data_IF_814260902699
#
_entry.id   IF_814260902699
#
_cell.length_a   1.000
_cell.length_b   1.000
_cell.length_c   1.000
_cell.angle_alpha   90.00
_cell.angle_beta   90.00
_cell.angle_gamma   90.00
#
_symmetry.space_group_name_H-M   'P 1'
#
loop_
_entity.id
_entity.type
_entity.pdbx_description
1 polymer ?
#
# COMPACT_ATOMS: atom_id res chain seq x y z
N UNK A 1 57.26 9.24 82.21
CA UNK A 1 57.46 9.96 81.78
C UNK A 1 57.95 10.53 80.72
N UNK A 2 56.90 10.72 79.27
CA UNK A 2 58.08 10.64 78.02
C UNK A 2 56.28 11.63 77.30
N UNK A 3 57.16 12.64 77.11
CA UNK A 3 56.20 13.72 76.22
C UNK A 3 55.65 13.78 74.69
N UNK A 4 54.27 13.42 74.39
CA UNK A 4 53.97 13.15 72.62
C UNK A 4 54.05 14.63 72.21
N UNK A 5 54.90 14.63 71.81
CA UNK A 5 54.69 16.13 70.58
C UNK A 5 53.56 15.62 69.07
N UNK A 6 52.66 16.42 69.10
CA UNK A 6 51.71 16.37 68.44
C UNK A 6 52.28 17.76 67.22
N UNK A 7 52.29 17.07 65.54
CA UNK A 7 52.65 17.74 64.70
C UNK A 7 51.35 18.02 64.00
N UNK A 8 50.91 19.78 64.12
CA UNK A 8 49.43 19.80 63.21
C UNK A 8 49.91 20.09 61.36
N UNK A 9 48.93 19.00 60.82
CA UNK A 9 49.52 19.12 59.65
C UNK A 9 48.56 19.96 59.15
N UNK A 10 48.64 21.28 58.11
CA UNK A 10 47.97 22.68 57.51
C UNK A 10 47.66 21.64 55.96
N UNK A 11 45.96 21.74 55.89
CA UNK A 11 45.43 21.51 54.67
C UNK A 11 45.42 21.88 53.94
N UNK A 12 46.09 22.35 52.91
CA UNK A 12 45.13 23.47 52.21
C UNK A 12 44.23 22.75 50.90
N UNK A 13 43.16 23.29 51.65
CA UNK A 13 42.21 23.23 50.44
C UNK A 13 42.14 24.09 49.12
N UNK A 14 42.35 23.16 47.80
CA UNK A 14 42.11 24.13 47.11
C UNK A 14 40.73 23.61 45.96
N UNK A 15 40.49 25.00 45.47
CA UNK A 15 38.95 24.86 45.25
C UNK A 15 38.90 24.19 43.94
N UNK A 16 37.82 23.50 43.79
CA UNK A 16 37.35 22.57 42.22
C UNK A 16 36.77 23.32 41.67
N UNK A 17 36.79 24.14 41.14
CA UNK A 17 36.15 24.91 39.48
C UNK A 17 35.24 23.73 38.89
N UNK A 18 34.39 23.66 39.18
CA UNK A 18 33.17 23.13 38.27
C UNK A 18 32.72 23.82 37.12
N UNK A 19 33.34 23.43 36.06
CA UNK A 19 32.94 24.19 34.56
C UNK A 19 31.46 23.42 34.54
N UNK A 20 30.64 23.78 34.80
CA UNK A 20 29.05 23.20 33.71
C UNK A 20 29.19 23.86 32.39
N UNK A 21 29.60 22.55 31.46
CA UNK A 21 29.51 23.09 29.97
C UNK A 21 28.04 22.37 29.89
N UNK A 22 27.06 23.70 29.65
CA UNK A 22 26.36 24.06 28.99
C UNK A 22 26.21 23.82 27.62
N UNK A 23 25.74 22.24 26.86
CA UNK A 23 25.87 21.62 25.68
C UNK A 23 24.10 22.40 25.08
N UNK A 24 24.65 23.79 24.54
CA UNK A 24 23.02 24.61 23.46
C UNK A 24 22.95 23.47 22.63
N UNK A 25 22.19 22.71 22.69
CA UNK A 25 21.44 21.38 21.69
C UNK A 25 20.84 22.74 20.79
N UNK A 26 21.83 23.04 19.55
CA UNK A 26 21.07 24.46 18.47
C UNK A 26 20.20 22.97 17.94
N UNK A 27 19.09 23.17 18.11
CA UNK A 27 17.86 22.48 16.80
C UNK A 27 17.80 22.91 15.43
N UNK A 28 18.94 22.61 14.59
CA UNK A 28 19.00 22.63 13.54
C UNK A 28 17.30 22.69 12.83
N UNK A 29 16.74 23.83 12.85
CA UNK A 29 15.86 23.99 11.94
C UNK A 29 15.86 23.09 10.46
N UNK A 30 16.40 22.24 9.96
CA UNK A 30 16.44 21.74 8.78
C UNK A 30 15.25 22.22 7.86
N UNK A 31 16.00 22.78 6.60
CA UNK A 31 15.17 23.26 5.52
C UNK A 31 14.18 22.15 4.87
N UNK A 32 12.34 22.58 5.88
CA UNK A 32 11.76 22.14 5.12
C UNK A 32 12.19 20.82 3.61
N UNK A 33 12.75 19.76 3.65
CA UNK A 33 12.28 19.31 2.27
C UNK A 33 10.92 18.90 1.74
N UNK A 34 10.59 19.54 -0.04
CA UNK A 34 9.15 19.54 -0.19
C UNK A 34 9.64 18.05 -1.33
N UNK A 35 8.90 17.56 -1.76
CA UNK A 35 8.70 16.63 -2.96
C UNK A 35 8.89 17.00 -4.34
N UNK A 36 9.82 16.29 -5.26
CA UNK A 36 10.03 17.34 -6.71
C UNK A 36 9.08 17.25 -7.35
N UNK A 37 8.79 18.53 -7.71
CA UNK A 37 7.38 19.04 -8.37
C UNK A 37 7.77 18.39 -10.30
N UNK A 38 6.65 18.15 -10.69
CA UNK A 38 7.23 18.06 -12.17
C UNK A 38 6.90 19.52 -12.39
N UNK A 39 7.58 19.51 -13.80
CA UNK A 39 8.04 21.22 -14.35
C UNK A 39 6.66 21.54 -15.51
N UNK A 40 5.98 21.82 -14.96
CA UNK A 40 4.57 22.56 -15.05
C UNK A 40 4.08 23.48 -13.93
N UNK A 41 3.44 24.97 -14.53
CA UNK A 41 3.51 25.93 -13.69
C UNK A 41 2.23 25.78 -13.01
N UNK A 42 1.47 24.63 -13.00
CA UNK A 42 -0.05 24.37 -12.45
C UNK A 42 0.26 23.24 -10.86
N UNK A 43 2.31 23.44 -10.95
CA UNK A 43 2.54 22.59 -9.61
C UNK A 43 3.31 24.26 -8.71
N UNK A 44 3.07 24.77 -9.56
CA UNK A 44 4.49 25.87 -8.57
C UNK A 44 3.20 26.44 -7.28
N UNK A 45 2.56 26.58 -6.77
CA UNK A 45 1.93 26.39 -5.62
C UNK A 45 1.13 25.61 -4.36
N UNK A 46 2.32 24.24 -4.78
CA UNK A 46 2.30 23.28 -3.77
C UNK A 46 3.53 23.39 -2.88
N UNK A 47 2.92 23.36 -2.19
CA UNK A 47 4.31 22.76 -1.23
C UNK A 47 4.37 21.43 -0.42
N UNK A 48 4.04 20.62 -1.42
CA UNK A 48 3.93 19.27 -0.37
C UNK A 48 5.52 19.07 0.56
N UNK A 49 5.20 18.42 1.56
CA UNK A 49 6.48 18.11 2.12
C UNK A 49 6.95 16.83 1.74
N UNK A 50 8.40 16.74 1.61
CA UNK A 50 8.75 14.95 1.40
C UNK A 50 8.05 14.19 2.49
N UNK A 51 7.92 12.98 1.50
CA UNK A 51 6.61 11.84 2.18
C UNK A 51 7.72 11.21 2.87
N UNK A 52 8.01 11.05 4.39
CA UNK A 52 8.73 9.50 5.10
C UNK A 52 8.76 8.13 4.37
N UNK A 53 9.59 7.54 3.92
CA UNK A 53 9.64 6.16 3.50
C UNK A 53 9.67 5.18 4.65
N UNK A 54 9.20 3.73 4.24
CA UNK A 54 9.00 3.37 5.92
C UNK A 54 10.23 2.16 5.18
N UNK A 55 10.70 2.16 6.43
CA UNK A 55 12.17 0.99 6.18
C UNK A 55 11.63 -0.94 6.48
N UNK A 56 11.92 -1.49 5.56
CA UNK A 56 11.82 -3.08 5.92
C UNK A 56 10.01 -3.18 5.95
N UNK A 57 9.91 -4.54 6.00
CA UNK A 57 8.24 -5.23 6.26
C UNK A 57 7.66 -4.62 7.42
N UNK A 58 6.30 -3.89 7.25
CA UNK A 58 5.72 -3.84 8.53
C UNK A 58 4.94 -5.14 8.77
N UNK A 59 4.56 -5.80 8.22
CA UNK A 59 3.55 -7.01 8.27
C UNK A 59 4.34 -8.00 8.88
N UNK A 60 3.46 -8.54 9.44
CA UNK A 60 3.99 -10.16 10.12
C UNK A 60 2.80 -11.29 10.06
N UNK A 61 3.24 -12.60 9.87
CA UNK A 61 2.63 -13.27 9.85
C UNK A 61 1.29 -13.05 10.78
N UNK A 62 0.21 -13.69 10.43
CA UNK A 62 -0.52 -14.02 10.96
C UNK A 62 -1.35 -12.57 11.39
N UNK A 63 -0.81 -11.72 10.87
CA UNK A 63 -1.57 -10.18 10.88
C UNK A 63 -3.39 -10.09 10.39
N UNK A 64 -3.98 -9.02 11.41
CA UNK A 64 -4.98 -8.94 10.86
C UNK A 64 -5.35 -7.07 10.75
N UNK A 65 -4.97 -7.12 9.38
CA UNK A 65 -5.16 -5.95 9.00
C UNK A 65 -6.92 -5.29 8.71
N UNK A 66 -6.99 -3.85 9.46
CA UNK A 66 -7.95 -3.13 8.99
C UNK A 66 -7.47 -2.06 7.91
N UNK A 67 -8.75 -1.80 6.96
CA UNK A 67 -8.28 -1.04 6.02
C UNK A 67 -9.48 -0.03 6.32
N UNK A 68 -9.20 0.90 6.55
CA UNK A 68 -10.35 2.24 7.03
C UNK A 68 -10.34 3.10 6.03
N UNK A 69 -11.56 4.16 5.82
CA UNK A 69 -11.54 5.49 4.99
C UNK A 69 -13.23 5.48 4.57
N UNK A 70 -13.33 6.29 4.14
CA UNK A 70 -14.57 7.24 3.40
C UNK A 70 -14.98 6.30 2.00
N UNK A 71 -15.96 6.95 1.40
CA UNK A 71 -16.38 6.40 -0.05
C UNK A 71 -15.73 5.66 -0.81
N UNK A 72 -14.42 6.30 -0.90
CA UNK A 72 -13.29 5.87 -1.93
C UNK A 72 -12.89 4.48 -1.24
N UNK A 73 -12.52 3.98 -0.03
CA UNK A 73 -12.50 2.98 0.51
C UNK A 73 -13.75 2.09 0.74
N UNK A 74 -15.22 2.28 0.51
CA UNK A 74 -16.17 1.65 0.71
C UNK A 74 -16.23 1.28 -1.29
N UNK A 75 -15.87 1.54 -2.10
CA UNK A 75 -15.59 1.26 -3.43
C UNK A 75 -15.36 -0.15 -3.44
N UNK A 76 -14.52 -0.55 -2.53
CA UNK A 76 -13.77 -1.72 -2.26
C UNK A 76 -12.74 -2.31 -3.42
N UNK A 77 -12.12 -0.91 -4.25
CA UNK A 77 -11.11 -1.57 -5.27
C UNK A 77 -9.87 -1.21 -4.54
N UNK A 78 -9.36 -0.55 -4.19
CA UNK A 78 -7.98 -0.25 -3.49
C UNK A 78 -7.67 -1.46 -2.30
N UNK A 79 -8.71 -1.56 -1.40
CA UNK A 79 -8.51 -2.69 -0.44
C UNK A 79 -8.87 -3.78 -0.70
N UNK A 80 -9.54 -4.23 -2.05
CA UNK A 80 -9.51 -5.60 -2.84
C UNK A 80 -8.23 -6.06 -3.51
N UNK A 81 -7.62 -4.59 -4.05
CA UNK A 81 -5.83 -4.83 -4.32
C UNK A 81 -5.15 -5.82 -3.49
N UNK A 82 -5.60 -4.83 -2.68
CA UNK A 82 -4.37 -4.79 -1.24
C UNK A 82 -4.68 -6.23 -0.89
N UNK A 83 -5.83 -6.93 0.00
CA UNK A 83 -6.36 -8.15 -0.07
C UNK A 83 -5.78 -9.47 -1.06
N UNK A 84 -6.11 -9.41 -2.07
CA UNK A 84 -5.61 -10.22 -3.17
C UNK A 84 -4.33 -9.93 -3.42
N UNK A 85 -3.53 -8.83 -3.32
CA UNK A 85 -1.91 -8.94 -3.18
C UNK A 85 -1.45 -9.70 -1.79
N UNK A 86 -1.96 -9.25 -0.96
CA UNK A 86 -1.09 -9.90 0.51
C UNK A 86 -1.89 -11.20 0.24
N UNK A 87 -2.79 -11.74 -0.46
CA UNK A 87 -2.98 -13.05 -0.67
C UNK A 87 -2.20 -13.97 -0.96
N UNK A 88 -2.19 -13.31 -2.30
CA UNK A 88 -1.66 -14.10 -3.32
C UNK A 88 0.13 -14.22 -3.50
N UNK A 89 0.61 -12.93 -3.85
CA UNK A 89 1.88 -12.57 -3.78
C UNK A 89 2.94 -12.97 -2.07
N UNK A 90 1.78 -12.97 -0.74
CA UNK A 90 2.55 -12.85 0.39
C UNK A 90 1.81 -14.01 1.10
N UNK A 91 1.94 -15.62 0.38
CA UNK A 91 0.24 -16.28 0.91
C UNK A 91 1.59 -16.97 2.77
N UNK A 92 2.52 -16.84 2.79
CA UNK A 92 3.15 -17.08 3.93
C UNK A 92 3.00 -16.44 4.89
N UNK A 93 2.56 -14.90 5.01
CA UNK A 93 1.98 -13.96 6.27
C UNK A 93 0.63 -14.33 6.72
N UNK A 94 0.14 -15.16 5.97
CA UNK A 94 -1.56 -15.55 6.28
C UNK A 94 -1.82 -14.28 6.79
N UNK A 95 -2.28 -13.20 6.32
CA UNK A 95 -2.48 -12.13 6.49
C UNK A 95 -4.06 -11.97 6.29
N UNK A 96 -4.94 -11.54 7.17
CA UNK A 96 -6.21 -11.50 7.22
C UNK A 96 -7.01 -9.96 7.00
N UNK A 97 -7.99 -9.69 6.81
CA UNK A 97 -8.52 -8.33 6.49
C UNK A 97 -9.67 -8.10 6.47
N UNK A 98 -9.87 -6.84 7.16
CA UNK A 98 -11.44 -6.35 7.06
C UNK A 98 -10.98 -4.90 6.82
N UNK A 99 -12.42 -4.50 5.58
CA UNK A 99 -12.65 -3.26 4.96
C UNK A 99 -13.78 -2.31 6.19
N UNK A 100 -13.74 -1.57 6.12
CA UNK A 100 -14.24 -0.40 7.06
C UNK A 100 -14.45 0.95 6.36
N UNK A 101 -14.68 0.81 5.01
CA UNK A 101 -14.98 2.06 4.62
C UNK A 101 -16.45 2.76 4.57
N UNK A 102 -16.74 3.81 4.70
CA UNK A 102 -18.01 4.16 4.77
C UNK A 102 -18.42 5.45 3.82
N UNK A 103 -19.13 6.09 3.53
CA UNK A 103 -19.57 6.86 2.20
C UNK A 103 -19.87 8.16 2.82
N UNK A 104 -19.02 9.11 2.31
CA UNK A 104 -19.35 10.61 3.06
C UNK A 104 -18.63 10.94 4.33
N UNK A 105 -17.79 9.69 4.98
CA UNK A 105 -17.54 9.86 6.34
C UNK A 105 -15.92 10.78 6.41
N UNK A 106 -15.76 11.95 7.37
CA UNK A 106 -14.93 12.17 7.96
C UNK A 106 -13.93 11.39 8.69
N UNK A 107 -12.75 11.80 9.32
CA UNK A 107 -11.82 11.57 10.13
C UNK A 107 -12.46 11.48 11.39
N UNK A 108 -13.42 12.35 11.67
CA UNK A 108 -14.08 12.81 13.28
C UNK A 108 -15.70 11.23 13.15
N UNK A 109 -16.02 11.00 11.84
CA UNK A 109 -16.77 10.20 12.04
C UNK A 109 -16.53 8.52 12.58
N UNK A 110 -15.39 8.19 11.98
CA UNK A 110 -14.82 7.18 12.29
C UNK A 110 -14.08 7.15 13.64
N UNK A 111 -13.65 8.46 14.02
CA UNK A 111 -13.50 7.84 15.62
C UNK A 111 -14.34 7.72 16.44
N UNK A 112 -14.89 8.18 16.22
CA UNK A 112 -17.12 7.99 16.95
C UNK A 112 -17.30 6.65 17.14
N UNK A 113 -17.09 6.10 16.02
CA UNK A 113 -17.10 4.69 15.55
C UNK A 113 -16.04 3.73 15.92
N UNK A 114 -14.79 3.83 15.32
CA UNK A 114 -13.53 3.00 15.54
C UNK A 114 -13.49 1.93 17.15
N UNK A 115 -13.85 2.31 18.48
CA UNK A 115 -13.91 1.49 19.00
C UNK A 115 -15.38 0.45 18.98
N UNK A 116 -15.92 0.35 18.65
CA UNK A 116 -17.36 -0.68 18.66
C UNK A 116 -17.08 -1.26 17.35
N UNK A 117 -16.86 -0.95 16.09
CA UNK A 117 -16.71 -1.50 14.87
C UNK A 117 -15.15 -2.21 14.30
N UNK A 118 -14.34 -1.37 14.76
CA UNK A 118 -12.78 -1.92 14.23
C UNK A 118 -12.03 -2.29 15.53
N UNK A 119 -11.63 -1.92 16.86
CA UNK A 119 -10.90 -2.16 17.77
C UNK A 119 -11.42 -3.33 18.49
N UNK A 120 -12.75 -3.95 18.39
CA UNK A 120 -13.61 -4.98 19.24
C UNK A 120 -12.99 -6.23 18.52
N UNK A 121 -12.47 -5.98 16.40
CA UNK A 121 -11.90 -7.00 16.12
C UNK A 121 -10.65 -7.45 16.25
N UNK A 122 -10.03 -6.59 17.00
CA UNK A 122 -8.07 -6.74 17.56
C UNK A 122 -7.24 -6.45 16.14
N UNK A 123 -7.27 -5.81 15.01
CA UNK A 123 -6.54 -5.66 14.45
C UNK A 123 -4.80 -5.80 15.17
N UNK A 124 -4.13 -6.15 14.47
CA UNK A 124 -2.46 -5.67 14.61
C UNK A 124 -2.00 -4.63 13.78
N UNK A 125 -2.68 -4.38 12.77
CA UNK A 125 -1.72 -3.52 11.94
C UNK A 125 -3.15 -2.48 11.39
N UNK A 126 -3.16 -1.13 10.94
CA UNK A 126 -4.28 -0.33 10.59
C UNK A 126 -3.69 0.27 9.42
N UNK A 127 -5.15 0.57 8.64
CA UNK A 127 -4.23 1.62 7.50
C UNK A 127 -5.95 2.55 7.23
N UNK A 128 -5.17 4.08 7.48
CA UNK A 128 -6.93 4.79 6.95
C UNK A 128 -6.12 5.69 6.24
N UNK A 129 -7.09 6.69 5.33
CA UNK A 129 -7.35 7.23 3.93
C UNK A 129 -8.48 8.25 4.69
N UNK A 130 -8.12 9.21 4.90
CA UNK A 130 -9.42 10.15 4.93
C UNK A 130 -8.98 11.63 4.81
N UNK A 131 -9.91 12.49 4.79
CA UNK A 131 -9.43 14.32 4.31
C UNK A 131 -10.22 14.85 3.13
N UNK A 132 -10.56 13.47 2.01
CA UNK A 132 -11.78 14.19 0.88
C UNK A 132 -12.84 14.37 1.52
N UNK A 133 -13.44 14.10 2.49
CA UNK A 133 -14.58 14.91 3.49
C UNK A 133 -14.22 15.95 3.68
N UNK A 134 -13.39 16.13 4.70
CA UNK A 134 -12.65 16.47 6.04
C UNK A 134 -12.19 17.94 5.45
N UNK A 135 -11.29 18.02 3.63
CA UNK A 135 -11.61 19.30 3.23
C UNK A 135 -12.68 20.29 2.97
N UNK A 136 -13.88 19.47 2.86
CA UNK A 136 -15.11 20.06 3.11
C UNK A 136 -15.08 20.84 1.61
N UNK A 137 -14.37 20.50 0.65
CA UNK A 137 -14.71 20.78 -0.98
C UNK A 137 -14.17 22.82 -1.18
N UNK A 138 -13.71 23.03 -0.27
CA UNK A 138 -13.36 24.45 -0.53
C UNK A 138 -11.74 24.80 -0.15
N UNK A 139 -11.70 26.16 -0.22
CA UNK A 139 -9.99 26.55 0.04
C UNK A 139 -9.68 26.01 1.36
N UNK A 140 -8.62 26.18 1.79
CA UNK A 140 -7.90 25.35 3.04
C UNK A 140 -7.95 26.70 4.38
N UNK A 141 -8.25 26.37 4.93
CA UNK A 141 -8.90 26.84 6.61
C UNK A 141 -8.07 26.29 7.94
N UNK A 142 -7.46 27.12 8.07
CA UNK A 142 -6.90 26.35 9.50
C UNK A 142 -7.27 25.69 10.35
N UNK A 143 -8.62 26.59 10.90
CA UNK A 143 -9.16 25.80 11.93
C UNK A 143 -9.79 24.45 11.66
N UNK A 144 -9.72 24.49 10.56
CA UNK A 144 -10.22 22.68 10.07
C UNK A 144 -9.36 21.89 9.41
N UNK A 145 -8.05 22.40 9.17
CA UNK A 145 -6.69 21.84 9.60
C UNK A 145 -6.48 21.35 10.77
N UNK A 146 -6.76 22.22 12.06
CA UNK A 146 -6.61 21.80 13.20
C UNK A 146 -7.51 20.64 13.74
N UNK A 147 -8.70 21.51 12.79
CA UNK A 147 -9.74 19.93 13.68
C UNK A 147 -9.79 18.63 13.21
N UNK A 148 -9.17 18.60 11.62
CA UNK A 148 -8.49 17.49 11.64
C UNK A 148 -7.36 17.32 11.63
N UNK A 149 -6.70 17.65 11.99
CA UNK A 149 -4.89 16.83 12.94
C UNK A 149 -5.96 16.49 14.16
N UNK A 150 -6.63 16.53 14.81
CA UNK A 150 -7.27 16.32 16.17
C UNK A 150 -7.55 15.00 15.89
N UNK A 151 -8.84 15.03 15.39
CA UNK A 151 -9.48 13.71 14.61
C UNK A 151 -8.75 12.44 14.36
N UNK A 152 -7.63 12.81 13.31
CA UNK A 152 -6.70 11.84 12.49
C UNK A 152 -5.62 11.77 13.94
N UNK A 153 -5.09 12.38 14.92
CA UNK A 153 -4.31 12.24 15.90
C UNK A 153 -4.89 11.13 16.75
N UNK A 154 -6.47 11.43 17.23
CA UNK A 154 -7.10 10.76 18.19
C UNK A 154 -7.21 9.17 17.43
N UNK A 155 -7.27 9.00 16.35
CA UNK A 155 -7.36 7.96 15.54
C UNK A 155 -6.31 7.06 15.95
N UNK A 156 -4.97 7.25 15.51
CA UNK A 156 -4.10 6.98 15.83
C UNK A 156 -3.44 6.53 17.07
N UNK A 157 -3.94 7.26 18.04
CA UNK A 157 -3.43 6.82 19.15
C UNK A 157 -4.13 5.98 19.58
N UNK A 158 -5.35 5.43 18.60
CA UNK A 158 -6.28 4.13 19.50
C UNK A 158 -5.61 3.50 19.21
N UNK A 159 -5.86 2.77 18.13
CA UNK A 159 -4.87 1.99 17.59
C UNK A 159 -3.31 1.49 18.06
N UNK A 160 -2.81 2.65 18.29
CA UNK A 160 -1.46 2.72 19.36
C UNK A 160 -1.80 1.80 20.39
N UNK A 161 -2.68 2.63 21.15
CA UNK A 161 -3.21 2.16 22.57
C UNK A 161 -4.15 0.70 22.57
N UNK A 162 -4.53 0.30 21.58
CA UNK A 162 -4.60 -1.45 21.16
C UNK A 162 -3.77 -2.20 20.89
N UNK A 163 -2.31 -1.55 20.96
CA UNK A 163 -1.26 -2.61 20.65
C UNK A 163 -1.43 -2.74 18.73
N UNK A 164 -1.84 -2.27 17.96
CA UNK A 164 -1.92 -2.20 16.82
C UNK A 164 -0.72 -1.06 16.03
N UNK A 165 -0.18 -1.33 15.51
CA UNK A 165 0.47 -0.86 14.23
C UNK A 165 -0.07 0.21 13.32
N UNK A 166 0.38 1.19 12.55
CA UNK A 166 -0.67 1.88 11.98
C UNK A 166 -0.01 2.81 10.67
N UNK A 167 -0.29 2.42 9.71
CA UNK A 167 -0.05 3.65 8.43
C UNK A 167 -1.08 4.70 8.60
N UNK A 168 -1.01 5.69 7.85
CA UNK A 168 -1.61 6.76 7.86
C UNK A 168 -1.15 7.23 6.66
N UNK A 169 -2.52 7.09 5.71
CA UNK A 169 -2.53 7.44 4.42
C UNK A 169 -3.69 8.66 4.41
N UNK A 170 -2.71 9.36 3.65
CA UNK A 170 -3.06 10.94 3.02
C UNK A 170 -4.93 11.00 2.17
N UNK A 171 -5.56 11.98 1.77
CA UNK A 171 -6.24 11.51 0.79
C UNK A 171 -5.86 11.61 -0.53
N UNK A 172 -6.62 11.60 -1.45
CA UNK A 172 -6.43 11.51 -2.75
C UNK A 172 -6.31 12.91 -3.21
N UNK A 173 -6.31 13.06 -4.77
CA UNK A 173 -6.56 14.64 -5.30
C UNK A 173 -7.99 14.20 -5.94
N UNK A 174 -8.53 15.80 -6.19
CA UNK A 174 -9.46 16.30 -7.03
C UNK A 174 -9.35 16.30 -8.39
N UNK A 175 -10.77 15.52 -9.26
CA UNK A 175 -9.94 16.03 -10.57
C UNK A 175 -10.70 17.69 -10.91
N UNK A 176 -10.76 17.98 -12.21
CA UNK A 176 -10.72 19.88 -12.76
C UNK A 176 -12.52 19.85 -12.42
N UNK A 177 -13.47 19.54 -11.99
CA UNK A 177 -14.68 19.79 -11.46
C UNK A 177 -15.04 18.90 -10.80
N UNK A 178 -15.17 19.00 -9.44
CA UNK A 178 -16.49 18.48 -8.46
C UNK A 178 -18.06 18.98 -8.47
N UNK A 179 -18.65 18.13 -8.78
CA UNK A 179 -20.39 18.69 -8.95
C UNK A 179 -21.20 19.72 -8.31
N UNK A 180 -20.44 19.08 -7.29
CA UNK A 180 -21.35 19.75 -5.70
C UNK A 180 -20.33 20.44 -5.33
N UNK A 181 -19.26 20.98 -5.82
CA UNK A 181 -18.52 22.50 -5.20
C UNK A 181 -18.34 23.39 -5.95
N UNK A 182 -18.34 24.67 -5.56
CA UNK A 182 -18.15 25.91 -6.29
C UNK A 182 -17.11 26.35 -6.35
N UNK A 183 -16.10 25.64 -5.56
CA UNK A 183 -14.52 26.08 -5.36
C UNK A 183 -13.46 25.47 -6.50
N UNK A 184 -13.07 26.08 -7.11
CA UNK A 184 -12.03 25.53 -8.17
C UNK A 184 -10.93 24.22 -7.86
N UNK A 185 -10.52 23.55 -8.68
CA UNK A 185 -10.13 22.35 -8.01
C UNK A 185 -8.44 22.70 -7.73
N UNK A 186 -7.86 24.16 -8.07
CA UNK A 186 -6.67 24.10 -7.19
C UNK A 186 -6.99 24.36 -6.48
N UNK A 187 -7.76 25.30 -5.75
CA UNK A 187 -8.04 25.73 -4.55
C UNK A 187 -8.50 24.11 -3.58
N UNK A 188 -8.94 23.57 -4.26
CA UNK A 188 -9.25 21.94 -2.89
C UNK A 188 -7.84 21.42 -3.14
N UNK A 189 -7.26 21.17 -4.12
CA UNK A 189 -6.11 20.25 -4.29
C UNK A 189 -4.71 20.68 -3.60
N UNK A 190 -5.16 22.30 -3.38
CA UNK A 190 -4.02 22.90 -2.49
C UNK A 190 -4.40 22.90 -0.74
N UNK A 191 -6.24 22.80 -0.93
CA UNK A 191 -6.37 22.25 0.68
C UNK A 191 -5.88 20.89 1.31
N UNK A 192 -6.33 19.79 0.13
CA UNK A 192 -5.45 18.49 0.57
C UNK A 192 -4.16 18.45 0.61
N UNK A 193 -3.43 19.06 -0.26
CA UNK A 193 -2.11 19.28 -0.31
C UNK A 193 -1.91 19.24 1.55
N UNK A 194 -2.41 20.72 2.01
CA UNK A 194 -1.88 20.81 3.69
C UNK A 194 -2.79 20.05 4.14
N UNK A 195 -3.87 18.54 4.16
CA UNK A 195 -4.22 17.82 4.95
C UNK A 195 -3.16 16.56 4.87
N UNK A 196 -2.69 16.47 3.78
CA UNK A 196 -1.49 15.49 3.37
C UNK A 196 -0.64 15.74 4.23
N UNK A 197 0.15 17.48 4.44
CA UNK A 197 0.78 17.83 5.55
C UNK A 197 0.67 17.64 6.77
N UNK A 198 -0.32 17.74 7.21
CA UNK A 198 -0.51 17.26 8.69
C UNK A 198 -0.83 16.03 9.02
N UNK A 199 -0.83 14.78 8.05
CA UNK A 199 -0.71 13.38 8.04
C UNK A 199 0.92 13.29 8.31
N UNK A 200 1.40 13.70 7.61
CA UNK A 200 3.20 13.71 7.88
C UNK A 200 3.62 14.28 8.88
N UNK A 201 3.11 14.56 9.48
CA UNK A 201 3.33 15.58 10.88
C UNK A 201 3.30 14.47 12.07
N UNK A 202 1.78 14.26 11.58
CA UNK A 202 1.14 13.19 12.54
C UNK A 202 1.99 12.15 12.66
N UNK A 203 1.94 11.39 11.34
CA UNK A 203 3.15 9.98 11.12
C UNK A 203 4.76 10.22 11.93
N UNK A 204 5.13 11.14 11.61
CA UNK A 204 6.18 11.67 11.83
C UNK A 204 6.16 11.69 13.89
N UNK A 205 5.17 12.75 14.06
CA UNK A 205 5.02 13.13 15.74
C UNK A 205 4.96 11.37 16.31
N UNK A 206 4.02 10.59 16.03
CA UNK A 206 3.33 9.43 16.33
C UNK A 206 4.20 8.28 16.09
N UNK A 207 5.26 8.41 15.06
CA UNK A 207 6.42 7.22 15.08
C UNK A 207 5.76 6.29 13.86
N UNK A 208 4.26 6.36 12.86
CA UNK A 208 4.06 5.42 12.42
C UNK A 208 4.12 5.59 11.15
N UNK A 209 4.21 4.68 10.15
CA UNK A 209 4.56 4.57 8.43
C UNK A 209 3.09 5.65 7.59
N UNK A 210 3.40 5.95 6.81
CA UNK A 210 2.46 6.98 5.96
C UNK A 210 2.28 6.87 4.67
N UNK A 211 1.55 5.91 4.19
CA UNK A 211 0.78 6.11 3.01
C UNK A 211 0.83 7.51 1.54
N UNK A 212 1.63 7.98 0.83
CA UNK A 212 1.81 8.88 -0.07
C UNK A 212 0.81 8.83 -1.15
N UNK A 213 -1.06 9.14 -0.98
CA UNK A 213 -1.49 8.98 -1.86
C UNK A 213 -2.17 10.17 -2.70
N UNK A 214 -1.97 10.89 -2.36
CA UNK A 214 -2.38 13.06 -2.48
C UNK A 214 -1.44 12.81 -4.02
N UNK A 215 0.24 13.10 -3.76
CA UNK A 215 0.90 13.85 -4.30
C UNK A 215 1.17 13.04 -5.60
N UNK A 216 1.40 11.69 -5.35
CA UNK A 216 1.25 10.37 -7.02
C UNK A 216 0.24 10.59 -7.74
N UNK A 217 -0.95 10.83 -7.16
CA UNK A 217 -2.29 10.61 -7.47
C UNK A 217 -2.16 12.00 -8.37
N UNK A 218 -2.19 13.30 -8.07
CA UNK A 218 -1.53 14.33 -8.65
C UNK A 218 -1.04 14.57 -9.73
N UNK A 219 0.10 14.02 -9.41
CA UNK A 219 1.14 13.88 -10.59
C UNK A 219 1.09 13.19 -11.41
N UNK A 220 0.75 12.42 -11.74
CA UNK A 220 0.66 10.76 -12.38
C UNK A 220 -0.71 11.00 -12.92
N UNK A 221 -1.86 11.31 -12.67
CA UNK A 221 -2.90 12.04 -13.39
C UNK A 221 -2.95 13.36 -14.34
N UNK A 222 -1.53 14.57 -13.63
CA UNK A 222 -1.47 15.20 -14.46
C UNK A 222 -0.63 14.58 -15.86
N UNK A 223 0.23 13.97 -15.67
CA UNK A 223 0.87 13.00 -16.69
C UNK A 223 0.44 12.48 -17.36
N UNK A 224 -0.71 11.79 -17.00
CA UNK A 224 -1.23 10.54 -17.86
C UNK A 224 -2.64 11.82 -18.38
N UNK A 225 -3.46 12.86 -17.86
CA UNK A 225 -4.00 13.45 -18.81
C UNK A 225 -2.97 14.33 -20.26
N UNK A 226 -2.06 14.31 -20.03
CA UNK A 226 -0.76 14.72 -21.14
C UNK A 226 -0.11 13.40 -21.88
N UNK A 227 -0.86 12.22 -21.34
CA UNK A 227 -0.32 11.25 -22.35
C UNK A 227 -1.18 10.73 -23.02
N UNK A 228 -2.76 11.02 -22.49
CA UNK A 228 -4.10 9.87 -23.30
C UNK A 228 -5.18 10.80 -23.17
N UNK A 229 -5.22 12.27 -23.13
CA UNK A 229 -6.06 13.37 -23.32
C UNK A 229 -6.58 14.01 -22.21
N UNK A 230 -7.27 14.81 -22.28
CA UNK A 230 -8.19 15.50 -21.04
C UNK A 230 -9.10 14.67 -20.46
N UNK A 231 -9.97 13.74 -20.69
CA UNK A 231 -10.74 13.01 -20.57
C UNK A 231 -10.54 11.79 -19.42
N UNK A 232 -8.78 11.66 -19.28
CA UNK A 232 -8.22 10.95 -18.72
C UNK A 232 -8.82 11.55 -17.00
N UNK A 233 -9.55 10.63 -16.27
CA UNK A 233 -10.18 11.11 -14.98
C UNK A 233 -9.45 10.34 -14.04
N UNK A 234 -8.03 10.38 -13.65
CA UNK A 234 -7.67 9.41 -12.56
C UNK A 234 -8.39 9.88 -10.92
N UNK A 235 -8.89 10.78 -11.23
CA UNK A 235 -9.69 11.10 -9.75
C UNK A 235 -10.77 10.78 -9.67
N UNK A 236 -11.35 10.09 -11.31
CA UNK A 236 -12.44 9.40 -11.76
C UNK A 236 -13.45 10.75 -12.28
N UNK A 237 -14.31 9.89 -12.17
CA UNK A 237 -15.69 10.94 -13.70
C UNK A 237 -16.51 12.02 -12.74
N UNK A 238 -16.71 11.61 -11.27
CA UNK A 238 -17.34 12.72 -10.71
C UNK A 238 -16.12 13.90 -9.85
N UNK A 239 -15.00 13.46 -10.38
CA UNK A 239 -13.91 14.17 -9.99
C UNK A 239 -13.38 13.92 -8.23
N UNK A 240 -14.02 12.72 -7.96
CA UNK A 240 -13.47 12.33 -6.36
C UNK A 240 -13.55 11.07 -6.18
N UNK A 241 -14.23 10.12 -7.14
CA UNK A 241 -14.20 8.62 -6.77
C UNK A 241 -13.15 8.29 -7.87
N UNK A 242 -12.04 8.00 -7.52
CA UNK A 242 -11.23 6.71 -8.45
C UNK A 242 -11.54 5.60 -8.79
N UNK A 243 -11.57 5.63 -10.38
CA UNK A 243 -11.65 3.95 -11.23
C UNK A 243 -10.20 3.48 -10.67
N UNK A 244 -10.57 2.23 -11.76
CA UNK A 244 -9.33 1.35 -11.38
C UNK A 244 -8.03 1.68 -11.42
N UNK A 245 -7.83 3.14 -12.46
CA UNK A 245 -6.60 3.44 -12.27
C UNK A 245 -5.85 4.14 -11.38
N UNK A 246 -6.88 5.13 -11.02
CA UNK A 246 -6.44 6.04 -9.21
C UNK A 246 -6.09 5.03 -8.06
N UNK A 247 -7.46 3.67 -8.19
CA UNK A 247 -7.13 3.06 -7.04
C UNK A 247 -6.14 2.03 -7.28
N UNK A 248 -5.04 1.83 -7.84
CA UNK A 248 -4.06 1.38 -8.34
C UNK A 248 -3.16 2.20 -7.79
N UNK A 249 -3.17 3.27 -7.59
CA UNK A 249 -1.78 4.61 -7.20
C UNK A 249 -2.66 4.06 -5.76
N UNK A 250 -3.62 4.00 -5.29
CA UNK A 250 -3.71 3.90 -4.01
C UNK A 250 -3.15 3.06 -2.99
N UNK A 251 -3.62 1.71 -3.99
CA UNK A 251 -3.04 0.38 -3.32
C UNK A 251 -1.29 0.66 -3.64
N UNK A 252 -0.88 1.01 -4.47
CA UNK A 252 0.38 1.19 -4.42
C UNK A 252 1.33 1.96 -3.45
N UNK A 253 0.75 3.20 -3.08
CA UNK A 253 1.28 4.13 -2.24
C UNK A 253 1.11 2.76 -0.63
N UNK A 254 -0.50 2.50 -0.31
CA UNK A 254 -0.33 1.52 0.66
C UNK A 254 0.47 0.18 0.86
N UNK A 255 1.13 -0.39 -0.48
CA UNK A 255 1.77 -1.47 -0.26
C UNK A 255 3.73 -0.88 -0.18
N UNK A 256 3.89 0.18 -0.47
CA UNK A 256 4.60 0.89 -0.12
C UNK A 256 4.84 1.40 1.42
N UNK A 257 4.33 1.93 1.91
CA UNK A 257 4.06 2.27 3.56
C UNK A 257 3.84 0.95 4.49
N UNK A 258 3.36 -0.36 3.77
CA UNK A 258 3.43 -1.45 4.42
C UNK A 258 5.34 -2.02 4.08
N UNK A 259 5.72 -1.82 3.40
CA UNK A 259 7.30 -1.77 3.21
C UNK A 259 7.35 -3.22 2.61
N UNK A 260 6.44 -3.93 1.47
CA UNK A 260 6.23 -4.65 0.35
C UNK A 260 7.68 -4.67 -0.44
N UNK A 261 8.48 -5.15 -0.80
CA UNK A 261 9.13 -4.65 -1.29
C UNK A 261 8.87 -5.70 -2.64
N UNK A 262 7.87 -6.85 -3.44
CA UNK A 262 7.38 -7.32 -4.03
C UNK A 262 8.20 -8.18 -4.82
N UNK A 263 9.44 -8.41 -4.53
CA UNK A 263 10.26 -9.97 -5.09
C UNK A 263 9.12 -11.35 -4.57
N UNK A 264 8.73 -11.82 -5.93
CA UNK A 264 8.05 -12.58 -5.81
C UNK A 264 8.51 -14.48 -6.62
N UNK A 265 9.94 -14.04 -6.32
CA UNK A 265 10.93 -15.02 -6.85
C UNK A 265 11.45 -15.26 -8.14
N UNK A 266 12.20 -15.84 -8.15
CA UNK A 266 12.98 -16.08 -9.68
C UNK A 266 12.84 -17.34 -10.10
N UNK A 267 13.43 -17.70 -11.75
CA UNK A 267 13.12 -19.63 -12.31
C UNK A 267 14.19 -19.25 -12.82
N UNK A 268 15.25 -20.01 -12.39
CA UNK A 268 16.64 -20.10 -13.37
C UNK A 268 17.02 -21.49 -14.14
N UNK A 269 17.31 -20.92 -15.26
CA UNK A 269 17.55 -22.32 -16.04
C UNK A 269 19.08 -22.18 -17.13
N UNK A 270 19.99 -23.26 -16.47
CA UNK A 270 20.74 -23.35 -17.27
C UNK A 270 21.09 -24.14 -18.48
N UNK A 271 20.99 -23.76 -19.47
CA UNK A 271 21.13 -24.48 -20.87
C UNK A 271 22.09 -25.30 -20.80
N UNK A 272 23.08 -25.10 -20.50
CA UNK A 272 24.39 -25.89 -20.69
C UNK A 272 24.90 -27.06 -19.97
N UNK A 273 24.47 -26.79 -18.51
CA UNK A 273 23.92 -28.15 -18.13
C UNK A 273 22.64 -28.94 -17.56
N UNK A 274 21.54 -28.24 -18.50
CA UNK A 274 20.39 -28.95 -18.03
C UNK A 274 19.86 -29.03 -16.46
N UNK A 275 20.01 -27.87 -16.04
CA UNK A 275 19.36 -27.73 -14.46
C UNK A 275 19.01 -26.47 -14.06
N UNK A 276 17.73 -27.01 -13.48
CA UNK A 276 17.03 -25.71 -13.33
C UNK A 276 16.95 -25.38 -11.52
N UNK A 277 16.74 -24.13 -11.02
CA UNK A 277 15.95 -23.72 -9.92
C UNK A 277 15.32 -22.74 -9.79
N UNK A 278 14.30 -22.58 -8.61
CA UNK A 278 12.91 -21.95 -8.60
C UNK A 278 13.38 -21.23 -6.58
N UNK A 279 13.03 -20.20 -6.49
CA UNK A 279 12.80 -19.41 -5.18
C UNK A 279 11.46 -18.50 -5.09
N UNK A 280 11.17 -18.27 -3.97
CA UNK A 280 9.97 -17.74 -3.38
C UNK A 280 8.83 -18.40 -3.23
N UNK A 281 9.10 -19.72 -2.92
CA UNK A 281 8.02 -20.63 -2.62
C UNK A 281 6.89 -20.86 -4.15
N UNK A 282 7.95 -21.47 -5.11
CA UNK A 282 7.92 -22.07 -6.56
C UNK A 282 9.06 -23.56 -6.18
N UNK A 283 8.13 -24.30 -6.77
CA UNK A 283 8.89 -25.23 -6.75
C UNK A 283 9.39 -26.33 -7.94
N UNK A 284 10.22 -26.87 -8.83
CA UNK A 284 11.03 -27.20 -9.99
C UNK A 284 10.29 -28.20 -9.97
N UNK A 285 9.51 -28.83 -10.67
CA UNK A 285 8.65 -30.21 -10.98
C UNK A 285 9.53 -31.12 -11.69
N UNK A 286 10.05 -30.21 -13.05
CA UNK A 286 10.69 -31.03 -14.44
C UNK A 286 11.28 -29.83 -15.02
N UNK A 287 12.73 -29.94 -15.52
CA UNK A 287 13.36 -29.36 -16.66
C UNK A 287 13.85 -30.40 -17.87
N UNK A 288 13.50 -30.67 -18.99
CA UNK A 288 13.13 -31.38 -20.34
C UNK A 288 13.49 -30.64 -21.44
N UNK A 289 14.35 -30.94 -22.12
CA UNK A 289 14.17 -29.73 -23.44
C UNK A 289 14.04 -28.57 -23.78
N UNK A 290 14.00 -27.99 -22.53
CA UNK A 290 14.48 -26.17 -22.65
C UNK A 290 12.78 -26.20 -22.07
N UNK A 291 11.75 -26.56 -21.35
CA UNK A 291 10.45 -26.68 -21.06
C UNK A 291 10.64 -27.05 -19.52
N UNK A 292 10.54 -25.87 -18.73
CA UNK A 292 10.49 -25.79 -17.41
C UNK A 292 8.86 -26.09 -16.83
N UNK A 293 9.20 -26.71 -15.96
CA UNK A 293 7.73 -27.37 -15.27
C UNK A 293 7.93 -26.65 -14.20
N UNK A 294 7.01 -25.86 -13.89
CA UNK A 294 6.86 -25.16 -11.92
C UNK A 294 5.34 -25.79 -11.41
N UNK A 295 5.73 -25.93 -9.92
CA UNK A 295 4.54 -25.97 -8.79
C UNK A 295 4.28 -24.75 -8.23
N UNK A 296 3.49 -23.55 -8.26
CA UNK A 296 3.79 -22.48 -7.65
C UNK A 296 2.71 -22.24 -6.76
N UNK A 297 3.01 -22.00 -5.16
CA UNK A 297 1.93 -21.98 -4.07
C UNK A 297 2.03 -20.17 -3.93
N UNK A 298 2.31 -19.49 -4.90
CA UNK A 298 2.52 -18.21 -5.08
C UNK A 298 2.04 -17.72 -6.38
N UNK A 299 1.55 -16.38 -6.33
CA UNK A 299 0.65 -15.78 -7.99
C UNK A 299 1.63 -14.72 -7.89
N UNK A 300 1.94 -13.79 -9.29
CA UNK A 300 2.30 -12.75 -9.60
C UNK A 300 0.39 -12.45 -9.85
N UNK A 301 0.49 -10.65 -9.20
CA UNK A 301 -0.53 -9.95 -9.14
C UNK A 301 -0.69 -10.31 -10.80
N UNK A 302 -2.62 -10.09 -11.47
CA UNK A 302 -2.44 -10.55 -12.45
C UNK A 302 -3.69 -9.76 -12.34
N UNK A 303 -3.14 -8.83 -13.47
CA UNK A 303 -4.76 -7.65 -13.92
C UNK A 303 -5.63 -8.33 -15.07
N UNK A 304 -6.94 -7.59 -15.22
CA UNK A 304 -7.38 -8.32 -16.35
C UNK A 304 -7.18 -7.50 -17.48
N UNK A 305 -7.78 -7.72 -18.59
CA UNK A 305 -7.86 -7.12 -19.89
C UNK A 305 -8.21 -5.72 -19.91
N UNK A 306 -7.45 -4.41 -20.27
CA UNK A 306 -7.76 -3.35 -20.30
C UNK A 306 -6.79 -2.24 -21.20
N UNK A 307 -7.34 -1.58 -21.89
CA UNK A 307 -5.99 -0.51 -22.56
C UNK A 307 -5.82 0.55 -21.62
N UNK A 308 -4.39 0.67 -21.77
CA UNK A 308 -3.35 2.03 -21.05
C UNK A 308 -4.29 3.37 -21.07
N UNK A 309 -5.13 3.42 -21.83
CA UNK A 309 -5.77 4.93 -21.78
C UNK A 309 -6.91 4.97 -21.53
N UNK A 310 -7.39 4.37 -20.74
CA UNK A 310 -8.78 4.07 -20.12
C UNK A 310 -8.21 3.98 -18.61
N UNK A 311 -8.74 5.10 -17.65
CA UNK A 311 -8.92 5.19 -16.53
C UNK A 311 -9.42 4.40 -15.54
N UNK A 312 -10.40 3.60 -16.22
CA UNK A 312 -10.83 2.69 -15.29
C UNK A 312 -10.33 1.28 -15.43
N UNK A 313 -8.89 1.42 -16.24
CA UNK A 313 -8.57 0.10 -16.28
C UNK A 313 -7.31 -0.16 -15.24
N UNK A 314 -7.34 -1.39 -14.26
CA UNK A 314 -6.27 -1.59 -13.48
C UNK A 314 -5.13 -1.72 -13.89
N UNK A 315 -4.61 -2.13 -15.53
CA UNK A 315 -3.10 -2.38 -16.51
C UNK A 315 -3.13 -0.68 -16.69
N UNK A 316 -4.15 0.36 -16.93
CA UNK A 316 -3.30 1.67 -16.59
C UNK A 316 -3.23 1.95 -15.48
N UNK A 317 -3.78 2.19 -14.44
CA UNK A 317 -3.10 2.45 -13.16
C UNK A 317 -1.74 1.72 -12.58
N UNK A 318 -1.14 0.19 -13.24
CA UNK A 318 -0.03 -0.49 -12.87
C UNK A 318 0.64 0.09 -13.44
N UNK A 319 0.67 0.38 -15.01
CA UNK A 319 1.51 1.40 -15.70
C UNK A 319 1.91 2.80 -15.61
N UNK A 320 0.91 3.55 -15.31
CA UNK A 320 1.08 4.98 -14.46
C UNK A 320 2.42 4.48 -13.01
N UNK A 321 2.52 3.75 -12.56
CA UNK A 321 2.87 3.33 -11.23
C UNK A 321 4.09 2.28 -11.06
N UNK A 322 4.50 2.12 -12.49
CA UNK A 322 5.84 0.81 -12.64
C UNK A 322 5.47 -0.01 -11.48
N UNK A 323 3.82 -0.66 -11.16
CA UNK A 323 3.63 -1.56 -10.33
C UNK A 323 4.30 -2.41 -10.23
N UNK A 324 4.74 -3.50 -11.91
CA UNK A 324 5.11 -4.87 -12.13
C UNK A 324 6.81 -4.64 -11.74
N UNK A 325 7.33 -4.28 -11.68
CA UNK A 325 8.98 -3.71 -11.45
C UNK A 325 9.14 -3.52 -10.05
N UNK A 326 7.96 -2.39 -9.43
CA UNK A 326 7.97 -2.65 -8.07
C UNK A 326 7.49 -3.66 -7.39
N UNK A 327 6.27 -4.08 -7.44
CA UNK A 327 5.47 -5.06 -6.82
C UNK A 327 5.28 -6.45 -6.86
N UNK A 328 5.92 -6.51 -8.75
CA UNK A 328 5.31 -7.74 -9.54
C UNK A 328 6.67 -8.66 -9.51
N UNK A 329 8.03 -8.94 -8.99
CA UNK A 329 8.75 -8.88 -10.10
C UNK A 329 9.06 -10.60 -9.45
N UNK A 330 8.10 -11.30 -10.46
CA UNK A 330 8.51 -12.96 -10.62
C UNK A 330 9.65 -12.75 -11.94
N UNK A 331 10.68 -13.38 -11.86
CA UNK A 331 11.71 -13.15 -12.45
C UNK A 331 12.30 -14.33 -13.64
N UNK A 332 12.67 -14.29 -14.84
CA UNK A 332 13.24 -15.69 -15.22
C UNK A 332 14.35 -15.32 -15.97
N UNK A 333 15.24 -16.00 -15.30
CA UNK A 333 16.94 -15.96 -15.79
C UNK A 333 17.66 -17.05 -16.54
N UNK A 334 18.00 -16.85 -17.80
CA UNK A 334 18.37 -18.10 -18.36
C UNK A 334 19.82 -18.13 -18.49
N UNK A 335 20.77 -19.12 -18.21
CA UNK A 335 22.19 -18.79 -18.40
C UNK A 335 22.82 -19.95 -19.35
N UNK A 336 23.71 -19.60 -19.78
CA UNK A 336 24.85 -20.52 -20.86
C UNK A 336 23.36 -20.38 -22.26
N UNK A 337 23.01 -19.30 -22.35
CA UNK A 337 22.04 -19.29 -23.82
C UNK A 337 22.82 -19.08 -24.96
N UNK A 338 23.60 -20.43 -25.84
CA UNK A 338 24.54 -19.76 -26.62
C UNK A 338 23.80 -19.29 -27.94
N UNK A 339 22.53 -19.30 -28.15
CA UNK A 339 21.64 -18.42 -29.41
C UNK A 339 22.01 -17.19 -29.08
N UNK A 340 21.53 -16.31 -30.05
CA UNK A 340 21.26 -14.65 -30.36
C UNK A 340 20.01 -14.86 -29.81
N UNK A 341 18.86 -15.29 -29.76
CA UNK A 341 17.75 -15.28 -29.79
C UNK A 341 16.65 -16.36 -29.53
N UNK A 342 15.67 -16.05 -28.47
CA UNK A 342 15.22 -17.42 -28.00
C UNK A 342 13.66 -16.88 -27.79
N UNK A 343 12.71 -17.81 -28.29
CA UNK A 343 11.40 -17.79 -28.08
C UNK A 343 11.33 -18.34 -26.31
N UNK A 344 10.63 -17.54 -25.81
CA UNK A 344 10.06 -17.97 -24.53
C UNK A 344 8.31 -18.06 -24.21
N UNK A 345 8.04 -19.08 -23.87
CA UNK A 345 6.36 -19.58 -24.34
C UNK A 345 6.25 -19.28 -22.69
N UNK A 346 5.55 -18.96 -22.28
CA UNK A 346 4.88 -18.43 -20.94
C UNK A 346 3.25 -18.60 -20.64
N UNK A 347 2.22 -19.31 -20.13
CA UNK A 347 0.57 -19.51 -20.43
C UNK A 347 0.27 -19.41 -22.22
N UNK A 348 -0.45 -19.13 -22.60
CA UNK A 348 -0.49 -18.65 -23.59
C UNK A 348 -0.30 -17.60 -24.66
N UNK A 349 0.97 -16.98 -24.43
CA UNK A 349 1.53 -15.98 -25.15
C UNK A 349 3.35 -16.27 -25.05
N UNK A 350 3.60 -16.57 -26.17
CA UNK A 350 4.59 -16.52 -26.89
C UNK A 350 5.81 -14.89 -27.28
N UNK A 351 7.14 -15.06 -26.84
CA UNK A 351 7.86 -13.78 -27.37
C UNK A 351 9.12 -13.59 -27.14
N UNK A 352 9.61 -13.22 -28.37
CA UNK A 352 11.26 -13.57 -28.86
C UNK A 352 12.08 -12.59 -27.57
N UNK A 353 13.26 -13.11 -27.36
CA UNK A 353 14.30 -12.04 -26.16
C UNK A 353 15.52 -12.42 -26.68
N UNK A 354 16.71 -11.30 -26.47
CA UNK A 354 17.88 -11.65 -26.75
C UNK A 354 18.65 -12.79 -26.06
N UNK A 355 20.04 -13.88 -25.96
CA UNK A 355 20.05 -14.44 -25.22
C UNK A 355 20.86 -13.58 -23.74
N UNK A 356 21.20 -11.86 -24.36
CA UNK A 356 22.02 -11.44 -23.09
C UNK A 356 20.06 -10.93 -22.19
N UNK A 357 19.55 -10.63 -22.81
CA UNK A 357 18.36 -9.99 -21.89
C UNK A 357 17.66 -11.43 -21.03
N UNK A 358 18.08 -12.20 -21.42
CA UNK A 358 17.44 -13.47 -20.62
C UNK A 358 18.44 -13.94 -19.15
N UNK A 359 19.91 -13.92 -19.88
CA UNK A 359 20.79 -13.52 -18.80
C UNK A 359 20.72 -13.06 -17.53
N UNK A 360 20.33 -11.37 -18.06
CA UNK A 360 20.47 -10.24 -17.13
C UNK A 360 18.85 -10.41 -16.46
N UNK A 361 18.03 -11.05 -17.04
CA UNK A 361 16.91 -11.55 -16.57
C UNK A 361 15.46 -10.97 -17.03
N UNK A 362 14.24 -11.41 -17.31
CA UNK A 362 13.12 -10.92 -17.88
C UNK A 362 12.26 -10.94 -16.55
N UNK A 363 11.25 -9.95 -16.08
CA UNK A 363 10.06 -9.97 -15.49
C UNK A 363 8.82 -10.86 -16.05
N UNK A 364 8.81 -11.54 -15.91
CA UNK A 364 7.37 -11.99 -16.40
C UNK A 364 6.31 -11.64 -16.70
N UNK A 365 5.58 -10.85 -15.34
CA UNK A 365 4.20 -10.20 -15.64
C UNK A 365 4.15 -9.24 -16.28
N UNK A 366 5.03 -8.13 -16.65
CA UNK A 366 5.32 -7.04 -17.02
C UNK A 366 5.61 -7.51 -19.01
N UNK A 367 6.01 -8.81 -19.57
CA UNK A 367 6.26 -8.83 -20.27
C UNK A 367 4.92 -9.86 -20.96
N UNK A 368 4.32 -10.68 -20.37
CA UNK A 368 3.09 -11.47 -20.65
C UNK A 368 1.51 -10.84 -19.74
N UNK A 369 1.06 -10.12 -20.91
CA UNK A 369 -0.12 -10.03 -20.35
C UNK A 369 -1.08 -10.65 -19.62
N UNK A 370 -0.97 -12.09 -20.24
CA UNK A 370 -2.00 -13.33 -19.94
C UNK A 370 -0.97 -14.12 -19.24
N UNK A 371 -1.00 -14.55 -18.26
CA UNK A 371 -0.62 -15.52 -17.41
C UNK A 371 -0.94 -17.02 -17.19
N UNK A 372 -0.29 -17.89 -16.76
CA UNK A 372 -0.92 -19.45 -16.62
C UNK A 372 -1.75 -19.11 -15.40
N UNK A 373 -1.62 -17.75 -14.42
CA UNK A 373 -2.38 -17.67 -13.13
C UNK A 373 -3.45 -17.12 -12.99
N UNK A 374 -3.85 -16.62 -14.43
CA UNK A 374 -4.91 -15.79 -14.68
C UNK A 374 -6.53 -15.89 -13.37
N UNK A 375 -6.75 -17.25 -13.77
CA UNK A 375 -8.14 -18.01 -13.53
C UNK A 375 -7.80 -18.10 -12.06
N UNK A 376 -6.75 -18.76 -11.70
CA UNK A 376 -6.81 -18.88 -9.96
C UNK A 376 -6.65 -17.59 -9.09
N UNK A 377 -5.62 -16.94 -9.84
CA UNK A 377 -5.85 -15.15 -9.32
C UNK A 377 -7.69 -14.56 -9.29
N UNK A 378 -8.09 -14.72 -10.75
CA UNK A 378 -9.52 -14.36 -10.52
C UNK A 378 -10.56 -14.98 -9.57
N UNK A 379 -10.40 -16.04 -9.39
CA UNK A 379 -11.25 -17.15 -8.36
C UNK A 379 -10.56 -16.15 -6.91
N UNK A 380 -9.41 -16.22 -6.62
CA UNK A 380 -9.51 -15.45 -5.72
C UNK A 380 -9.95 -13.86 -5.20
N UNK A 381 -9.74 -13.04 -6.11
CA UNK A 381 -9.95 -11.87 -6.24
C UNK A 381 -11.73 -11.96 -5.92
N UNK A 382 -12.02 -12.92 -6.63
CA UNK A 382 -13.78 -12.84 -6.23
C UNK A 382 -14.24 -13.26 -4.87
N UNK A 383 -13.71 -13.94 -4.61
CA UNK A 383 -13.54 -14.21 -3.06
C UNK A 383 -13.65 -13.18 -2.16
N UNK A 384 -12.40 -12.75 -2.55
CA UNK A 384 -12.20 -11.55 -1.61
C UNK A 384 -13.36 -10.23 -1.94
N UNK A 385 -13.57 -9.99 -2.84
CA UNK A 385 -15.02 -9.08 -3.68
C UNK A 385 -16.39 -9.40 -2.60
N UNK A 386 -16.41 -10.80 -2.23
CA UNK A 386 -17.50 -11.41 -2.14
C UNK A 386 -17.65 -10.89 -0.50
N UNK A 387 -16.62 -11.39 0.26
CA UNK A 387 -16.28 -10.82 1.36
C UNK A 387 -15.91 -9.59 2.00
N UNK A 388 -15.90 -8.43 1.30
CA UNK A 388 -15.70 -6.83 1.37
C UNK A 388 -17.28 -6.64 1.11
N UNK A 389 -17.90 -6.88 0.14
CA UNK A 389 -19.38 -6.73 0.09
C UNK A 389 -20.03 -6.77 1.30
N UNK A 390 -19.82 -7.99 1.76
CA UNK A 390 -20.39 -8.59 3.23
C UNK A 390 -19.80 -7.74 4.09
N UNK A 391 -18.53 -7.45 4.59
CA UNK A 391 -18.24 -6.59 5.50
C UNK A 391 -18.81 -5.11 5.45
N UNK A 392 -19.29 -4.70 4.55
CA UNK A 392 -19.51 -3.22 4.27
C UNK A 392 -21.16 -3.45 4.93
N UNK A 393 -21.59 -4.08 4.55
CA UNK A 393 -23.27 -4.94 5.00
C UNK A 393 -23.20 -4.92 6.22
N UNK A 394 -22.48 -5.79 7.41
CA UNK A 394 -22.26 -6.27 8.24
C UNK A 394 -22.00 -4.72 9.00
N UNK A 395 -21.15 -3.82 8.67
CA UNK A 395 -20.74 -2.64 9.79
C UNK A 395 -21.78 -1.67 9.87
N UNK A 396 -22.42 -1.04 8.42
CA UNK A 396 -23.29 -0.44 7.85
C UNK A 396 -24.74 -0.19 8.36
N UNK A 397 -24.97 -1.44 7.46
CA UNK A 397 -26.46 -2.23 7.86
C UNK A 397 -26.81 -2.54 9.09
N UNK A 398 -26.16 -3.72 9.59
CA UNK A 398 -26.78 -4.36 10.47
C UNK A 398 -25.64 -4.10 11.97
N UNK A 399 -24.18 -3.21 11.88
CA UNK A 399 -24.02 -2.64 13.38
C UNK A 399 -24.80 -1.70 13.86
N UNK A 400 -24.98 -0.62 12.86
CA UNK A 400 -25.82 0.17 12.80
C UNK A 400 -27.36 0.39 12.57
N UNK A 401 -27.71 -0.57 11.92
CA UNK A 401 -29.07 -0.92 12.06
C UNK A 401 -30.02 -1.16 13.44
N UNK A 402 -30.96 -1.54 13.07
CA UNK A 402 -32.17 -1.60 14.32
C UNK A 402 -31.63 -3.15 15.07
N UNK A 403 -30.75 -3.73 14.30
CA UNK A 403 -30.44 -5.05 15.15
C UNK A 403 -28.71 -4.77 16.03
N UNK A 404 -28.16 -3.68 15.81
CA UNK A 404 -27.33 -3.52 16.42
C UNK A 404 -27.65 -2.54 17.60
N UNK A 405 -28.77 -1.74 17.38
CA UNK A 405 -29.21 -0.52 18.00
C UNK A 405 -29.59 -1.50 19.17
N UNK A 406 -30.40 -2.99 18.91
CA UNK A 406 -30.72 -3.62 20.12
C UNK A 406 -30.40 -4.65 20.91
N UNK A 407 -29.61 -5.24 20.15
CA UNK A 407 -28.17 -6.13 20.86
C UNK A 407 -26.98 -6.19 19.91
N UNK A 408 -25.66 -5.36 20.24
CA UNK A 408 -24.90 -5.48 19.61
C UNK A 408 -23.97 -6.69 19.38
N UNK A 409 -23.99 -7.26 20.54
CA UNK A 409 -23.02 -8.56 21.02
C UNK A 409 -24.05 -9.79 20.12
N UNK A 410 -25.07 -9.82 20.21
CA UNK A 410 -25.91 -10.60 19.37
C UNK A 410 -25.76 -10.52 17.90
N UNK A 411 -25.78 -9.26 17.76
CA UNK A 411 -25.37 -9.03 16.10
C UNK A 411 -24.13 -9.05 15.73
N UNK A 412 -22.96 -9.08 16.32
CA UNK A 412 -21.59 -9.25 15.95
C UNK A 412 -21.67 -11.09 16.34
N UNK A 413 -21.96 -11.85 16.73
CA UNK A 413 -21.64 -13.41 17.39
C UNK A 413 -22.18 -13.77 16.20
N UNK A 414 -23.40 -13.46 15.68
CA UNK A 414 -24.55 -13.70 14.63
C UNK A 414 -23.56 -13.90 12.94
N UNK A 415 -23.27 -11.97 12.92
CA UNK A 415 -22.32 -11.51 11.84
C UNK A 415 -21.66 -12.40 11.70
N UNK A 416 -20.93 -12.38 12.39
CA UNK A 416 -19.51 -12.92 12.09
C UNK A 416 -19.71 -14.45 12.59
N UNK A 417 -20.04 -15.23 12.56
CA UNK A 417 -20.68 -16.37 12.16
C UNK A 417 -20.98 -17.03 10.41
N UNK A 418 -21.38 -15.59 10.12
CA UNK A 418 -21.83 -15.36 8.73
C UNK A 418 -20.41 -15.11 7.69
N UNK A 419 -19.62 -14.31 8.43
CA UNK A 419 -18.61 -14.27 7.80
C UNK A 419 -17.82 -15.17 7.21
N UNK A 420 -17.71 -15.87 8.71
CA UNK A 420 -16.45 -16.97 8.41
C UNK A 420 -15.82 -17.63 7.48
N UNK A 421 -17.26 -18.30 6.84
CA UNK A 421 -17.26 -18.98 5.71
C UNK A 421 -16.61 -17.93 4.33
N UNK A 422 -16.81 -16.97 4.32
CA UNK A 422 -16.02 -16.24 3.31
C UNK A 422 -15.25 -15.73 3.45
N UNK A 423 -14.73 -15.78 4.71
CA UNK A 423 -13.13 -15.38 4.91
C UNK A 423 -12.29 -16.62 4.92
N UNK A 424 -13.28 -18.22 4.68
CA UNK A 424 -12.46 -19.40 4.38
C UNK A 424 -12.27 -19.72 2.86
N UNK A 425 -13.13 -19.48 2.22
CA UNK A 425 -13.72 -19.28 0.71
C UNK A 425 -12.34 -18.47 0.19
N UNK A 426 -11.37 -17.11 1.04
CA UNK A 426 -10.44 -16.99 0.56
C UNK A 426 -9.10 -17.71 0.46
N UNK A 427 -8.86 -18.56 1.89
CA UNK A 427 -8.12 -19.45 1.30
C UNK A 427 -8.09 -20.52 0.88
N UNK A 428 -9.00 -21.05 0.71
CA UNK A 428 -9.52 -22.28 -0.17
C UNK A 428 -9.30 -21.74 -1.72
N UNK A 429 -9.40 -20.61 -2.07
CA UNK A 429 -8.99 -20.03 -3.45
C UNK A 429 -7.53 -20.10 -3.65
N UNK A 430 -7.01 -19.87 -2.69
CA UNK A 430 -5.45 -19.84 -2.96
C UNK A 430 -4.66 -21.53 -3.20
N UNK A 431 -4.91 -22.03 -3.98
CA UNK A 431 -4.45 -23.35 -4.56
C UNK A 431 -3.34 -23.69 -5.49
N UNK A 432 -2.05 -24.00 -5.10
CA UNK A 432 -0.89 -24.17 -5.84
C UNK A 432 -1.19 -24.13 -7.47
N UNK A 433 -0.46 -23.98 -8.28
CA UNK A 433 -0.57 -23.81 -9.83
C UNK A 433 0.71 -24.40 -10.40
N UNK A 434 0.08 -25.28 -11.26
CA UNK A 434 1.24 -26.51 -12.06
C UNK A 434 1.68 -25.52 -13.48
N UNK A 435 2.31 -25.08 -14.11
CA UNK A 435 2.60 -24.26 -15.32
C UNK A 435 3.97 -25.00 -16.01
N UNK A 436 4.16 -24.44 -17.09
CA UNK A 436 5.17 -24.51 -17.87
C UNK A 436 5.98 -23.02 -18.47
N UNK A 437 7.34 -22.68 -18.39
CA UNK A 437 7.97 -21.99 -19.30
C UNK A 437 8.77 -22.54 -19.98
N UNK A 438 8.12 -22.68 -21.51
CA UNK A 438 9.14 -22.95 -22.91
C UNK A 438 9.92 -22.01 -23.13
N UNK A 439 11.32 -22.54 -23.29
CA UNK A 439 12.51 -21.54 -24.07
C UNK A 439 13.55 -22.25 -25.18
N UNK A 440 12.93 -21.73 -26.35
CA UNK A 440 13.58 -22.49 -27.14
C UNK A 440 14.50 -21.57 -28.44
N UNK A 441 15.46 -22.32 -29.01
CA UNK A 441 16.57 -21.10 -29.97
C UNK A 441 15.29 -20.77 -30.99
N UNK A 442 15.85 -19.61 -31.33
CA UNK A 442 15.68 -19.02 -32.92
C UNK A 442 16.70 -19.51 -33.85
N UNK A 443 16.55 -20.93 -34.71
CA UNK A 443 17.58 -20.50 -35.98
C UNK A 443 17.64 -19.60 -36.40
#
# INVERSE_FOLDING_TARGET
MTRLRIRRHRDFMTPLLRVVSVVAFSLAVGAQDFEPKPDATVFAKFNAKKAPTTQGLLLRKDDRLAIIGDSITEQKMYSRILETYLTACLPELKVTVRQYGWGGETAEGFKNRMVNDALRFKPTIATTCYGMNDHKYRPYDAANGQWYRENQLAIVKGFKAAGARFVLGSPGCVGPKVPWSNAGSEAMNLNLCELRNIDIDIAQQEQVAFADVFWPMLTLGWKATNQFGENYAIAGKDAVHPGWAGQVVMATAFLQALGVDGDLGTFTVDLGTGKASATGGHEVVAFTNGELTLKSGRYPFCAPAGELSDDNSIRSGMALTDFNSRFNRLRLVVKNAPAKEYKVTWGPGTKTFSGKELAEGILLPARFAKTPFDDAFKRLDEAVGTKQNYETKQIKSLFHGEEGRADMEATVALTEKARAPLAAAIREALVPVTHTVKIEAVN
#
